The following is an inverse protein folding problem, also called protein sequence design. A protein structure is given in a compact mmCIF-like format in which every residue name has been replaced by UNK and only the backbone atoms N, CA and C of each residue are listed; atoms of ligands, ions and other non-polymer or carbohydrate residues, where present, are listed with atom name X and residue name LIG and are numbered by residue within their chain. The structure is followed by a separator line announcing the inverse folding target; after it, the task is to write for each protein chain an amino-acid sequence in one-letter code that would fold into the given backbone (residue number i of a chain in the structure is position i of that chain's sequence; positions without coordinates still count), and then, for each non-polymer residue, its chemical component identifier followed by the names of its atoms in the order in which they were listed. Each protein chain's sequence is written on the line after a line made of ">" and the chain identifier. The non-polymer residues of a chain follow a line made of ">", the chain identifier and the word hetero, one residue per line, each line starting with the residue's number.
data_IF_626752428010
#
_entry.id   IF_626752428010
#
_cell.length_a   1.000
_cell.length_b   1.000
_cell.length_c   1.000
_cell.angle_alpha   90.00
_cell.angle_beta   90.00
_cell.angle_gamma   90.00
#
_symmetry.space_group_name_H-M   'P 1'
#
loop_
_entity.id
_entity.type
_entity.pdbx_description
1 polymer ?
#
# COMPACT_ATOMS: atom_id res chain seq x y z
N UNK A 1 28.78 -1.27 -0.96
CA UNK A 1 27.32 -0.56 -2.40
C UNK A 1 26.91 0.34 -1.27
N UNK A 2 26.27 1.48 -2.73
CA UNK A 2 25.61 2.58 -2.15
C UNK A 2 24.50 2.30 -1.70
N UNK A 3 23.62 2.32 -1.06
CA UNK A 3 22.36 2.35 -0.36
C UNK A 3 21.02 3.36 -1.26
N UNK A 4 20.53 2.54 -2.11
CA UNK A 4 18.93 3.50 -2.41
C UNK A 4 18.82 4.79 -1.62
N UNK A 5 19.31 5.75 -1.35
CA UNK A 5 18.60 6.64 -0.42
C UNK A 5 18.63 7.90 -1.27
N UNK A 6 17.44 8.48 -1.01
CA UNK A 6 16.62 9.71 -1.37
C UNK A 6 16.98 10.95 -0.25
N UNK A 7 18.07 11.81 -0.72
CA UNK A 7 18.07 13.01 0.25
C UNK A 7 16.60 14.14 0.38
N UNK A 8 16.94 14.67 1.33
CA UNK A 8 16.36 16.04 1.43
C UNK A 8 15.84 16.50 0.19
N UNK A 9 17.08 17.01 -0.50
CA UNK A 9 16.66 17.47 -1.96
C UNK A 9 16.27 17.10 -2.82
N UNK A 10 16.11 15.58 -2.97
CA UNK A 10 15.63 14.96 -3.75
C UNK A 10 13.58 14.89 -3.39
N UNK A 11 13.71 14.69 -2.17
CA UNK A 11 12.06 14.63 -1.81
C UNK A 11 11.20 15.68 -1.42
N UNK A 12 12.43 17.01 -1.61
CA UNK A 12 11.49 18.29 -1.85
C UNK A 12 10.78 18.61 -3.14
N UNK A 13 11.80 17.94 -3.91
CA UNK A 13 10.96 18.38 -5.24
C UNK A 13 10.25 17.82 -5.65
N UNK A 14 9.24 18.41 -5.77
CA UNK A 14 8.10 17.18 -5.84
C UNK A 14 7.82 16.73 -7.28
N UNK A 15 8.52 17.78 -8.36
CA UNK A 15 8.48 17.30 -9.83
C UNK A 15 8.99 15.96 -10.18
N UNK A 16 10.36 15.61 -9.10
CA UNK A 16 10.56 14.75 -9.06
C UNK A 16 10.09 13.41 -7.94
N UNK A 17 10.11 13.86 -6.93
CA UNK A 17 9.65 12.55 -6.02
C UNK A 17 8.14 12.62 -6.44
N UNK A 18 6.93 12.87 -6.73
CA UNK A 18 6.19 12.37 -7.44
C UNK A 18 6.47 11.62 -8.69
N UNK A 19 6.68 11.20 -9.46
CA UNK A 19 7.15 10.63 -10.13
C UNK A 19 7.61 9.27 -9.89
N UNK A 20 8.05 8.85 -8.29
CA UNK A 20 8.51 8.11 -7.86
C UNK A 20 7.69 7.21 -7.29
N UNK A 21 7.38 6.07 -7.52
CA UNK A 21 6.08 5.05 -6.59
C UNK A 21 7.00 4.16 -6.10
N UNK A 22 6.39 3.90 -4.77
CA UNK A 22 6.63 2.34 -3.95
C UNK A 22 5.74 1.45 -3.81
N UNK A 23 5.91 0.36 -4.59
CA UNK A 23 5.18 -0.47 -4.35
C UNK A 23 4.71 -1.70 -3.25
N UNK A 24 4.68 -2.19 -2.89
CA UNK A 24 4.57 -3.56 -1.91
C UNK A 24 3.41 -4.10 -2.07
N UNK A 25 3.62 -5.63 -2.33
CA UNK A 25 2.67 -6.67 -2.92
C UNK A 25 2.88 -7.55 -1.89
N UNK A 26 1.61 -8.54 -1.55
CA UNK A 26 1.32 -9.64 -1.71
C UNK A 26 1.26 -11.16 -2.28
N UNK A 27 1.21 -11.90 -1.67
CA UNK A 27 0.72 -13.29 -2.88
C UNK A 27 -0.40 -13.63 -2.68
N UNK A 28 -1.68 -12.68 -2.10
CA UNK A 28 -2.77 -12.75 -2.72
C UNK A 28 -3.58 -11.19 -3.67
N UNK A 29 -2.25 -10.85 -4.03
CA UNK A 29 -2.79 -9.75 -4.90
C UNK A 29 -2.82 -8.54 -4.38
N UNK A 30 -2.97 -8.25 -3.22
CA UNK A 30 -3.21 -7.15 -2.32
C UNK A 30 -1.69 -6.64 -2.17
N UNK A 31 -2.15 -4.96 -2.30
CA UNK A 31 -0.84 -3.94 -2.52
C UNK A 31 -1.19 -3.18 -1.72
N UNK A 32 0.22 -2.38 -1.65
CA UNK A 32 0.41 -0.81 -1.12
C UNK A 32 1.06 0.10 -2.27
N UNK A 33 0.30 1.01 -3.05
CA UNK A 33 1.42 1.79 -3.18
C UNK A 33 0.89 3.39 -3.03
N UNK A 34 2.01 4.20 -2.94
CA UNK A 34 2.18 5.55 -3.38
C UNK A 34 3.85 6.04 -4.14
N UNK A 35 3.69 7.14 -3.93
CA UNK A 35 4.92 8.23 -3.88
C UNK A 35 5.64 8.39 -2.86
N UNK A 36 7.34 8.74 -3.45
CA UNK A 36 8.13 8.77 -1.85
C UNK A 36 7.69 9.65 -1.03
N UNK A 37 6.94 10.64 -0.94
CA UNK A 37 6.87 11.58 -0.14
C UNK A 37 5.20 11.21 0.37
N UNK A 38 4.74 9.85 0.17
CA UNK A 38 3.34 9.35 0.65
C UNK A 38 1.99 10.24 0.28
N UNK A 39 2.15 11.00 -0.91
CA UNK A 39 1.13 12.13 -1.95
C UNK A 39 0.78 11.02 -2.65
N UNK A 40 -0.46 10.42 -2.81
CA UNK A 40 -1.32 9.55 -3.87
C UNK A 40 -1.65 10.64 -5.27
N UNK A 41 -1.06 10.11 -6.37
CA UNK A 41 -0.72 10.77 -7.68
C UNK A 41 -1.89 10.18 -8.44
N UNK A 42 -2.62 9.12 -8.49
CA UNK A 42 -3.40 8.45 -9.15
C UNK A 42 -4.24 7.67 -8.12
N UNK A 43 -5.43 7.55 -8.75
CA UNK A 43 -6.80 6.78 -8.03
C UNK A 43 -6.32 5.28 -7.59
N UNK A 44 -5.22 4.44 -8.29
CA UNK A 44 -4.41 3.68 -8.07
C UNK A 44 -3.57 3.68 -6.62
N UNK A 45 -3.50 4.60 -6.27
CA UNK A 45 -2.81 4.60 -4.97
C UNK A 45 -3.29 4.68 -3.45
N UNK A 46 -3.03 3.89 -2.87
CA UNK A 46 -3.45 3.83 -1.23
C UNK A 46 -2.00 2.73 -0.64
N UNK A 47 -2.83 2.84 0.71
CA UNK A 47 -2.07 1.45 1.84
C UNK A 47 -2.60 0.84 1.87
N UNK A 48 -3.70 0.81 1.72
CA UNK A 48 -4.40 -0.36 1.84
C UNK A 48 -5.32 -1.19 0.74
N UNK A 49 -4.63 -2.00 -0.21
CA UNK A 49 -5.47 -2.23 -1.40
C UNK A 49 -5.61 -3.71 -1.50
N UNK A 50 -7.02 -4.60 -1.60
CA UNK A 50 -7.06 -5.77 -1.13
C UNK A 50 -8.30 -6.18 -1.90
N UNK A 51 -8.01 -7.68 -2.52
CA UNK A 51 -9.18 -8.44 -3.50
C UNK A 51 -10.40 -8.26 -2.94
N UNK A 52 -11.79 -7.99 -3.17
CA UNK A 52 -12.85 -8.38 -2.42
C UNK A 52 -13.99 -9.24 -3.11
N UNK A 53 -13.73 -10.99 -2.53
CA UNK A 53 -14.66 -11.65 -3.02
C UNK A 53 -16.08 -11.74 -3.29
N UNK A 54 -16.57 -11.13 -2.02
CA UNK A 54 -18.06 -10.37 -2.52
C UNK A 54 -18.79 -9.65 -3.75
N UNK A 55 -17.67 -8.92 -3.81
CA UNK A 55 -17.91 -8.20 -5.36
C UNK A 55 -17.56 -8.71 -6.44
N UNK A 56 -16.72 -8.47 -6.90
CA UNK A 56 -15.98 -8.65 -8.60
C UNK A 56 -14.54 -9.48 -8.51
N UNK A 57 -13.98 -9.77 -7.04
CA UNK A 57 -12.69 -10.04 -6.64
C UNK A 57 -11.44 -9.29 -6.85
N UNK A 58 -11.81 -8.13 -8.08
CA UNK A 58 -10.81 -7.73 -7.90
C UNK A 58 -10.47 -6.40 -6.78
N UNK A 59 -9.67 -5.49 -6.92
CA UNK A 59 -8.80 -4.79 -5.94
C UNK A 59 -9.86 -3.74 -5.82
N UNK A 60 -9.84 -3.26 -4.43
CA UNK A 60 -10.58 -2.51 -3.81
C UNK A 60 -9.79 -1.30 -2.79
N UNK A 61 -9.55 -0.26 -2.88
CA UNK A 61 -8.58 0.85 -2.08
C UNK A 61 -10.03 0.66 -0.88
N UNK A 62 -8.84 0.26 0.18
CA UNK A 62 -9.77 0.90 1.98
C UNK A 62 -9.49 1.74 2.41
N UNK A 63 -7.83 1.47 2.16
CA UNK A 63 -7.14 2.61 3.42
C UNK A 63 -6.98 3.50 2.52
N UNK A 64 -6.94 4.66 1.76
CA UNK A 64 -5.80 5.56 1.17
C UNK A 64 -4.77 5.93 1.77
N UNK A 65 -4.83 6.82 2.67
CA UNK A 65 -3.51 7.07 3.34
C UNK A 65 -3.94 7.00 5.16
N UNK A 66 -2.61 7.15 5.64
CA UNK A 66 -2.98 7.29 6.84
C UNK A 66 -1.65 9.04 7.54
N UNK A 67 -2.51 9.25 7.85
CA UNK A 67 -1.81 10.98 8.01
C UNK A 67 -1.39 11.13 9.51
N UNK A 68 -0.32 11.62 8.92
CA UNK A 68 0.98 12.07 10.70
C UNK A 68 0.80 13.05 10.96
N UNK A 69 0.20 13.10 12.09
CA UNK A 69 0.52 14.66 12.90
C UNK A 69 1.74 14.87 14.30
N UNK A 70 2.75 15.00 14.31
CA UNK A 70 3.48 15.07 16.14
C UNK A 70 2.95 16.49 16.63
N UNK A 71 2.54 16.28 17.51
CA UNK A 71 2.08 16.98 18.65
C UNK A 71 2.99 17.64 19.58
N UNK A 72 3.61 18.35 19.64
CA UNK A 72 4.55 19.19 20.57
C UNK A 72 4.83 20.16 21.05
N UNK A 73 5.04 20.82 22.02
CA UNK A 73 4.85 21.89 22.87
C UNK A 73 3.94 22.97 22.37
N UNK A 74 2.54 22.52 22.03
CA UNK A 74 1.53 22.72 21.81
C UNK A 74 1.25 23.52 20.55
N UNK A 75 2.26 22.72 19.33
CA UNK A 75 1.90 22.91 17.92
C UNK A 75 2.09 21.51 17.34
N UNK A 76 1.37 21.74 16.25
CA UNK A 76 1.17 20.74 15.25
C UNK A 76 2.01 20.18 14.08
N UNK A 77 2.72 19.20 13.40
CA UNK A 77 3.79 19.25 12.63
C UNK A 77 2.81 18.59 11.67
N UNK A 78 2.00 18.44 10.98
CA UNK A 78 1.56 17.85 9.66
C UNK A 78 2.43 17.25 8.63
N UNK A 79 2.53 15.72 8.75
CA UNK A 79 3.55 14.74 7.84
C UNK A 79 3.35 14.56 6.39
N UNK A 80 1.55 14.67 6.43
CA UNK A 80 1.30 14.17 5.08
C UNK A 80 1.36 15.10 3.95
N UNK A 81 1.03 14.51 2.90
CA UNK A 81 0.94 15.78 1.38
C UNK A 81 0.04 15.39 0.79
N UNK A 82 -0.89 16.16 0.61
CA UNK A 82 -1.90 16.05 -0.30
C UNK A 82 -2.03 16.66 -1.46
N UNK A 83 -2.71 16.61 -2.79
CA UNK A 83 -2.83 17.21 -3.82
C UNK A 83 -4.46 17.64 -4.05
N UNK A 84 -4.62 19.13 -3.60
CA UNK A 84 -6.48 19.24 -4.04
C UNK A 84 -6.73 19.69 -4.98
N UNK A 85 -7.68 20.10 -5.68
CA UNK A 85 -8.77 20.18 -6.62
C UNK A 85 -8.02 22.25 -6.87
N UNK A 86 -7.19 22.04 -8.31
CA UNK A 86 -6.45 23.62 -8.76
C UNK A 86 -4.88 23.44 -7.95
N UNK A 87 -4.27 22.35 -8.00
CA UNK A 87 -3.00 22.10 -7.60
C UNK A 87 -2.49 22.28 -6.27
N UNK A 88 -3.24 22.68 -5.29
CA UNK A 88 -3.04 23.06 -3.86
C UNK A 88 -2.74 21.84 -3.37
N UNK A 89 -1.22 21.98 -2.97
CA UNK A 89 -0.76 21.24 -1.82
C UNK A 89 -1.13 21.12 -0.51
N UNK A 90 -1.87 20.43 0.66
CA UNK A 90 -1.94 20.84 1.74
C UNK A 90 -2.26 19.42 2.71
N UNK A 91 -1.65 19.00 3.87
CA UNK A 91 -0.62 19.91 4.11
C UNK A 91 0.63 19.52 3.43
N UNK A 92 2.06 20.15 3.99
CA UNK A 92 2.95 20.14 3.02
C UNK A 92 4.22 19.66 3.69
N UNK A 93 4.17 18.20 4.73
CA UNK A 93 4.92 17.60 5.14
C UNK A 93 5.96 17.00 5.03
N UNK A 94 6.14 17.15 2.99
CA UNK A 94 7.21 16.77 2.27
C UNK A 94 8.61 17.60 2.53
N UNK A 95 8.27 18.73 3.35
CA UNK A 95 9.52 19.76 3.88
C UNK A 95 10.22 19.38 4.99
N UNK A 96 9.44 18.08 5.79
CA UNK A 96 9.88 17.51 7.03
C UNK A 96 10.68 16.04 6.85
N UNK A 97 10.38 15.49 5.59
CA UNK A 97 11.45 14.45 5.12
C UNK A 97 12.94 14.77 4.56
N UNK A 98 13.53 14.33 5.92
CA UNK A 98 15.00 14.43 5.67
C UNK A 98 15.57 13.21 4.65
N UNK A 99 14.99 12.07 4.74
CA UNK A 99 15.54 11.27 3.78
C UNK A 99 15.07 9.76 3.69
N UNK A 100 14.72 9.08 2.50
CA UNK A 100 13.75 8.26 1.83
C UNK A 100 14.72 6.64 1.74
N UNK A 101 15.29 5.87 2.40
CA UNK A 101 16.10 4.28 2.35
C UNK A 101 15.35 3.21 1.68
N UNK A 102 15.66 3.19 0.65
CA UNK A 102 15.45 1.28 0.32
C UNK A 102 16.10 0.57 0.57
N UNK A 103 15.79 -0.29 1.66
CA UNK A 103 16.19 -1.64 2.24
C UNK A 103 15.78 -2.59 2.50
N UNK A 104 16.19 -3.50 3.13
CA UNK A 104 15.32 -4.88 3.40
C UNK A 104 14.22 -4.17 4.16
N UNK A 105 14.30 -3.01 5.02
CA UNK A 105 12.52 -2.13 5.56
C UNK A 105 13.10 -1.00 4.92
N UNK A 106 12.33 -0.50 3.91
CA UNK A 106 11.61 0.93 3.20
C UNK A 106 11.19 2.14 4.64
N UNK A 107 12.35 3.04 4.53
CA UNK A 107 12.38 3.63 5.98
C UNK A 107 12.12 5.05 5.29
N UNK A 108 11.31 5.86 5.75
CA UNK A 108 11.24 7.23 6.00
C UNK A 108 11.86 8.03 7.08
N UNK A 109 12.47 8.97 7.42
CA UNK A 109 13.20 9.70 8.04
C UNK A 109 12.60 10.86 7.92
N UNK A 110 11.83 11.63 8.85
CA UNK A 110 11.31 12.97 9.03
C UNK A 110 11.79 13.46 10.42
N UNK A 111 12.13 15.05 10.26
CA UNK A 111 13.32 15.98 10.81
C UNK A 111 12.18 17.50 11.58
N UNK A 112 11.91 17.56 12.65
CA UNK A 112 11.23 18.51 13.05
C UNK A 112 12.12 19.35 13.90
N UNK A 113 13.16 20.18 14.05
CA UNK A 113 14.37 20.64 15.02
C UNK A 113 14.78 19.45 15.40
N UNK A 114 14.79 18.80 16.57
CA UNK A 114 15.80 18.01 17.12
C UNK A 114 14.93 16.74 17.73
N UNK A 115 13.57 16.97 16.86
CA UNK A 115 12.61 15.71 16.56
C UNK A 115 13.18 14.91 15.62
N UNK A 116 13.38 13.39 15.72
CA UNK A 116 13.16 12.82 14.61
C UNK A 116 12.60 11.47 14.67
N UNK A 117 11.79 11.05 13.66
CA UNK A 117 10.47 10.06 13.76
C UNK A 117 11.12 9.52 12.62
N UNK A 118 10.99 7.81 12.85
CA UNK A 118 11.20 6.98 11.54
C UNK A 118 10.06 6.43 11.19
N UNK A 119 9.60 6.37 10.12
CA UNK A 119 8.53 5.53 9.68
C UNK A 119 9.16 4.25 8.74
N UNK A 120 8.88 3.01 9.27
CA UNK A 120 8.83 1.66 8.50
C UNK A 120 7.64 0.92 7.92
N UNK A 121 7.73 0.85 6.89
CA UNK A 121 6.38 -0.23 6.46
C UNK A 121 7.12 -1.44 5.50
N UNK A 122 6.14 -2.28 6.17
CA UNK A 122 5.88 -3.81 5.06
C UNK A 122 4.39 -4.41 4.88
N UNK A 123 4.38 -4.80 4.15
CA UNK A 123 2.67 -5.76 3.32
C UNK A 123 3.63 -7.01 3.68
N UNK A 124 2.43 -7.90 4.57
CA UNK A 124 2.65 -8.65 4.79
C UNK A 124 2.38 -9.94 3.94
N UNK A 125 3.21 -10.92 3.74
CA UNK A 125 3.45 -12.03 2.77
C UNK A 125 2.20 -12.80 1.99
N UNK A 126 1.70 -13.42 3.77
CA UNK A 126 0.65 -14.57 3.42
C UNK A 126 -0.92 -13.70 4.17
N UNK A 127 -0.57 -12.39 4.10
CA UNK A 127 -2.17 -12.00 5.00
C UNK A 127 -2.01 -10.59 4.40
N UNK A 128 -3.15 -10.17 3.99
CA UNK A 128 -3.91 -8.84 3.38
C UNK A 128 -3.87 -7.69 4.32
N UNK A 129 -2.68 -7.44 5.35
CA UNK A 129 -2.09 -6.42 5.69
C UNK A 129 -0.88 -5.47 5.86
N UNK A 130 -1.04 -4.46 5.90
CA UNK A 130 0.58 -3.69 6.37
C UNK A 130 0.64 -3.49 7.48
N UNK A 131 1.79 -3.50 7.82
CA UNK A 131 2.57 -3.49 9.25
C UNK A 131 2.92 -2.11 9.16
N UNK A 132 3.34 -1.12 9.90
CA UNK A 132 4.27 0.36 10.24
C UNK A 132 4.57 0.31 11.39
N UNK A 133 5.87 0.30 11.25
CA UNK A 133 6.36 0.54 12.49
C UNK A 133 6.89 2.32 12.62
N UNK A 134 6.28 2.95 13.89
CA UNK A 134 7.06 4.29 14.09
C UNK A 134 7.81 3.94 14.90
N UNK A 135 9.20 4.75 15.25
CA UNK A 135 10.18 5.03 16.23
C UNK A 135 10.88 6.35 16.23
N UNK A 136 10.60 7.13 17.48
CA UNK A 136 10.89 8.26 17.93
C UNK A 136 12.26 7.92 18.21
N UNK A 137 12.90 8.16 17.18
CA UNK A 137 14.67 7.96 17.46
C UNK A 137 15.04 9.27 18.38
N UNK A 138 14.98 10.61 17.76
CA UNK A 138 15.55 11.81 18.89
C UNK A 138 14.61 12.33 19.23
N UNK A 139 14.21 12.90 20.43
CA UNK A 139 13.60 13.77 20.92
C UNK A 139 14.03 14.79 22.34
N UNK A 140 13.88 15.81 22.84
CA UNK A 140 14.01 16.23 23.90
C UNK A 140 13.03 15.89 25.39
N UNK A 141 11.68 16.13 24.43
CA UNK A 141 10.49 15.61 25.55
C UNK A 141 9.49 14.66 24.83
N UNK A 142 8.47 14.13 25.60
CA UNK A 142 7.85 12.93 24.82
C UNK A 142 6.27 14.16 23.68
N UNK A 143 6.01 13.50 22.66
CA UNK A 143 5.75 13.88 21.62
C UNK A 143 4.00 12.95 21.87
N UNK A 144 3.63 13.68 21.14
CA UNK A 144 2.00 12.98 20.94
C UNK A 144 2.22 12.49 19.04
N UNK A 145 2.26 11.29 18.64
CA UNK A 145 1.68 11.13 17.47
C UNK A 145 0.38 10.95 16.89
N UNK A 146 -0.34 11.72 16.34
CA UNK A 146 -1.58 11.43 15.80
C UNK A 146 -1.44 10.93 14.82
N UNK A 147 -2.76 10.11 14.49
CA UNK A 147 -2.96 9.18 12.98
C UNK A 147 -4.27 9.16 12.57
N UNK A 148 -4.62 9.71 11.29
CA UNK A 148 -5.97 9.81 10.53
C UNK A 148 -6.03 9.20 9.63
N UNK A 149 -6.79 8.22 9.63
CA UNK A 149 -6.92 7.60 8.43
C UNK A 149 -7.48 7.94 7.34
N UNK A 150 -7.71 7.98 6.27
CA UNK A 150 -8.58 8.37 4.67
C UNK A 150 -9.08 6.93 4.15
N UNK A 151 -10.50 6.91 4.50
CA UNK A 151 -11.05 5.94 3.86
C UNK A 151 -11.75 6.15 2.33
N UNK A 152 -11.49 4.91 1.86
CA UNK A 152 -11.55 5.05 0.11
C UNK A 152 -13.47 3.72 -0.10
N UNK A 153 -12.92 3.28 0.63
CA UNK A 153 -13.67 1.49 -0.10
C UNK A 153 -14.46 1.58 -1.34
N UNK A 154 -13.72 1.57 -1.94
CA UNK A 154 -14.04 1.57 -3.66
C UNK A 154 -12.91 0.69 -4.57
N UNK A 155 -13.90 0.48 -5.56
CA UNK A 155 -12.97 -0.28 -6.99
C UNK A 155 -11.98 0.24 -7.27
N UNK A 156 -10.50 -0.01 -7.58
CA UNK A 156 -9.39 0.57 -7.89
C UNK A 156 -9.59 1.36 -9.03
N UNK A 157 -10.37 1.39 -10.13
CA UNK A 157 -11.01 1.71 -11.63
C UNK A 157 -11.74 3.17 -11.07
N UNK A 158 -12.46 3.03 -9.92
CA UNK A 158 -13.48 4.24 -9.75
C UNK A 158 -13.02 5.41 -8.73
N UNK A 159 -13.47 6.31 -8.04
CA UNK A 159 -13.32 7.09 -7.22
C UNK A 159 -14.75 7.39 -6.54
N UNK A 160 -14.00 7.42 -5.03
CA UNK A 160 -15.25 7.97 -4.13
C UNK A 160 -15.69 9.39 -3.85
N UNK A 161 -17.16 9.72 -3.52
CA UNK A 161 -17.72 11.16 -3.52
C UNK A 161 -18.11 10.96 -2.31
N UNK A 162 -18.71 11.77 -1.49
CA UNK A 162 -19.44 12.10 -0.58
C UNK A 162 -20.56 11.48 -0.71
N UNK A 163 -20.74 10.73 0.19
CA UNK A 163 -22.59 10.40 0.15
C UNK A 163 -22.81 9.70 1.66
N UNK A 164 -24.77 9.74 1.48
CA UNK A 164 -24.95 9.58 3.11
C UNK A 164 -25.14 8.31 3.23
N UNK A 165 -24.34 7.10 2.10
CA UNK A 165 -24.71 5.54 2.28
C UNK A 165 -23.62 5.14 3.44
N UNK A 166 -22.48 6.02 3.40
CA UNK A 166 -21.72 5.39 3.75
C UNK A 166 -21.65 5.64 5.97
N UNK A 167 -21.35 4.19 5.76
CA UNK A 167 -21.13 3.90 7.56
C UNK A 167 -20.04 4.76 8.05
N UNK A 168 -20.45 5.83 8.94
CA UNK A 168 -19.43 6.73 9.69
C UNK A 168 -19.07 6.19 10.95
N UNK A 169 -19.79 5.16 11.51
CA UNK A 169 -19.37 4.39 12.83
C UNK A 169 -18.38 3.97 13.06
N UNK A 170 -17.84 3.32 14.00
CA UNK A 170 -16.39 2.52 14.16
C UNK A 170 -17.30 1.21 15.15
N UNK A 171 -16.07 -0.06 15.11
CA UNK A 171 -16.28 -0.95 16.62
C UNK A 171 -15.28 -0.79 17.06
N UNK A 172 -15.26 -1.39 18.21
CA UNK A 172 -13.94 -1.35 19.08
C UNK A 172 -13.24 -2.97 18.70
N UNK A 173 -12.04 -3.12 18.37
CA UNK A 173 -10.82 -4.30 18.42
C UNK A 173 -10.00 -3.92 19.18
N UNK A 174 -9.90 -5.44 19.51
CA UNK A 174 -8.48 -5.30 20.74
C UNK A 174 -7.17 -4.31 20.50
N UNK A 175 -6.62 -3.38 20.94
CA UNK A 175 -6.19 -2.19 21.29
C UNK A 175 -6.24 -1.65 19.87
N UNK A 176 -7.71 -0.98 19.61
CA UNK A 176 -7.40 -0.83 17.95
C UNK A 176 -9.15 -0.25 17.60
N UNK A 177 -9.35 -0.38 16.76
CA UNK A 177 -10.87 -0.03 15.98
C UNK A 177 -10.82 -1.12 14.71
N UNK A 178 -12.32 -0.86 13.94
CA UNK A 178 -12.70 -1.46 12.87
C UNK A 178 -13.56 -0.33 12.23
N UNK A 179 -13.78 -0.47 11.08
CA UNK A 179 -14.38 -0.04 10.02
C UNK A 179 -15.07 -0.79 8.84
N UNK A 180 -16.20 -0.10 8.78
CA UNK A 180 -16.98 -1.02 7.95
C UNK A 180 -17.53 0.01 6.73
N UNK A 181 -17.11 0.27 5.83
CA UNK A 181 -17.65 1.52 5.33
C UNK A 181 -18.93 1.42 4.88
N UNK A 182 -19.16 0.23 3.61
CA UNK A 182 -20.25 0.11 3.08
C UNK A 182 -20.50 -1.85 3.47
N UNK A 183 -21.78 -2.04 3.50
CA UNK A 183 -22.14 -3.01 3.34
C UNK A 183 -21.63 -4.15 2.78
N UNK A 184 -21.21 -5.56 3.07
CA UNK A 184 -20.75 -6.19 2.19
C UNK A 184 -19.24 -6.15 1.88
N UNK A 185 -18.25 -5.15 2.28
CA UNK A 185 -16.99 -4.94 2.40
C UNK A 185 -16.49 -5.63 3.38
N UNK A 186 -15.27 -6.35 3.03
CA UNK A 186 -14.57 -6.67 3.99
C UNK A 186 -14.10 -5.74 5.25
N UNK A 187 -13.91 -5.73 6.40
CA UNK A 187 -13.93 -4.62 7.29
C UNK A 187 -12.23 -4.07 7.37
N UNK A 188 -12.03 -2.75 7.61
CA UNK A 188 -10.48 -2.58 8.01
C UNK A 188 -10.64 -2.28 9.17
N UNK A 189 -9.33 -3.21 10.04
CA UNK A 189 -8.96 -3.79 11.32
C UNK A 189 -7.49 -2.26 11.38
N UNK A 190 -7.43 -1.17 12.08
CA UNK A 190 -6.62 -0.72 12.08
C UNK A 190 -6.58 -1.00 14.42
N UNK A 191 -5.09 -1.58 14.16
CA UNK A 191 -4.62 -1.84 15.47
C UNK A 191 -3.34 -1.79 15.60
N UNK A 192 -2.84 -0.94 17.22
CA UNK A 192 -1.62 -1.10 17.84
C UNK A 192 -0.76 -2.23 18.79
N UNK A 193 0.34 -1.86 18.78
CA UNK A 193 1.10 -2.58 20.11
C UNK A 193 0.67 -2.03 21.24
N UNK A 194 0.07 -0.75 21.43
CA UNK A 194 -0.33 -0.63 22.94
C UNK A 194 -1.17 0.08 22.43
N UNK A 195 -1.98 0.37 24.08
CA UNK A 195 -3.13 0.92 24.14
C UNK A 195 -2.68 2.42 23.35
N UNK A 196 -3.92 3.03 22.65
CA UNK A 196 -4.10 4.06 22.29
C UNK A 196 -5.62 4.77 22.70
N UNK A 197 -5.36 5.73 22.42
CA UNK A 197 -6.83 6.59 22.21
C UNK A 197 -7.56 7.37 20.93
N UNK A 198 -8.41 6.51 21.10
CA UNK A 198 -9.52 6.87 19.88
C UNK A 198 -10.34 8.50 20.02
N UNK A 199 -10.23 9.53 19.02
CA UNK A 199 -11.28 10.11 18.84
C UNK A 199 -11.90 10.58 17.98
N UNK A 200 -13.35 9.58 17.91
CA UNK A 200 -14.26 9.68 16.88
C UNK A 200 -14.40 10.95 16.52
N UNK A 201 -14.73 11.29 15.49
CA UNK A 201 -14.68 13.00 14.59
C UNK A 201 -14.96 12.76 12.74
N UNK A 202 -16.02 11.73 12.94
CA UNK A 202 -15.94 11.48 11.08
C UNK A 202 -16.78 12.72 10.22
N UNK A 203 -15.89 12.81 8.98
CA UNK A 203 -15.84 14.10 8.15
C UNK A 203 -15.26 13.71 7.08
N UNK A 204 -15.48 14.07 5.84
CA UNK A 204 -15.54 14.38 4.33
C UNK A 204 -14.50 15.13 4.33
N UNK A 205 -13.17 14.88 3.40
CA UNK A 205 -12.20 15.59 3.22
C UNK A 205 -12.92 15.49 2.13
N UNK A 206 -12.45 16.66 1.10
CA UNK A 206 -13.15 16.61 -0.59
C UNK A 206 -12.24 17.12 -1.39
N UNK A 207 -12.31 16.18 -2.99
CA UNK A 207 -11.22 17.12 -3.79
C UNK A 207 -10.20 16.94 -3.78
N UNK A 208 -9.62 15.53 -3.17
CA UNK A 208 -8.38 14.89 -3.83
C UNK A 208 -8.33 15.03 -5.19
N UNK A 209 -6.92 15.36 -5.39
CA UNK A 209 -6.52 15.61 -7.18
C UNK A 209 -5.56 14.59 -7.50
N UNK A 210 -5.63 13.71 -8.49
CA UNK A 210 -4.76 12.77 -8.75
C UNK A 210 -4.48 12.99 -10.03
N UNK A 211 -3.10 13.70 -10.17
CA UNK A 211 -2.88 14.67 -11.27
C UNK A 211 -2.46 13.38 -12.37
N UNK A 212 -2.22 12.28 -12.06
CA UNK A 212 -2.19 11.39 -13.32
C UNK A 212 -3.03 11.16 -13.87
N UNK A 213 -4.01 10.78 -13.52
CA UNK A 213 -5.24 10.77 -14.06
C UNK A 213 -5.90 11.93 -14.70
N UNK A 214 -5.74 13.05 -14.50
CA UNK A 214 -6.40 14.48 -14.75
C UNK A 214 -5.16 14.67 -16.20
N UNK A 215 -4.08 14.42 -16.36
CA UNK A 215 -2.46 14.04 -17.54
C UNK A 215 -3.42 13.21 -18.95
N UNK A 216 -3.89 11.83 -17.85
CA UNK A 216 -4.48 11.20 -18.85
C UNK A 216 -6.27 11.13 -19.44
N UNK A 217 -6.62 12.56 -19.02
CA UNK A 217 -8.10 12.88 -19.87
C UNK A 217 -9.55 11.73 -18.31
N UNK A 218 -8.87 11.68 -17.50
CA UNK A 218 -10.19 10.07 -16.98
C UNK A 218 -10.60 11.46 -15.69
N UNK A 219 -11.77 10.70 -14.95
CA UNK A 219 -11.82 11.41 -13.47
C UNK A 219 -10.62 11.33 -12.67
N UNK A 220 -10.49 12.62 -11.91
CA UNK A 220 -9.27 12.45 -10.92
C UNK A 220 -10.05 13.53 -9.44
N UNK A 221 -10.86 13.71 -9.21
CA UNK A 221 -11.18 14.13 -7.57
C UNK A 221 -11.93 12.95 -7.33
N UNK A 222 -11.41 13.27 -5.65
CA UNK A 222 -12.14 12.30 -4.83
C UNK A 222 -12.32 12.67 -3.79
N UNK A 223 -13.24 12.64 -2.76
CA UNK A 223 -13.42 12.78 -1.49
C UNK A 223 -13.39 11.33 -0.54
N UNK A 224 -12.48 11.73 0.23
CA UNK A 224 -12.19 10.68 1.27
C UNK A 224 -12.61 10.95 3.17
N UNK A 225 -13.09 9.73 3.31
CA UNK A 225 -13.89 9.73 5.08
C UNK A 225 -12.81 9.66 5.69
N UNK A 226 -12.52 10.43 7.07
CA UNK A 226 -11.67 10.37 8.06
C UNK A 226 -12.91 9.91 9.51
N UNK A 227 -12.53 8.99 9.70
CA UNK A 227 -13.61 8.60 11.15
C UNK A 227 -13.67 8.88 12.18
N UNK A 228 -12.00 9.48 11.94
CA UNK A 228 -11.32 10.26 13.44
C UNK A 228 -10.21 10.03 13.22
N UNK A 229 -9.20 10.44 14.58
CA UNK A 229 -7.75 9.80 14.75
C UNK A 229 -7.71 9.04 15.71
N UNK A 230 -6.37 8.30 15.76
CA UNK A 230 -5.96 7.54 16.89
C UNK A 230 -4.73 8.57 17.62
N UNK A 231 -4.66 8.76 18.87
CA UNK A 231 -3.66 9.73 19.97
C UNK A 231 -2.49 8.56 20.51
N UNK A 232 -1.44 9.01 20.00
CA UNK A 232 -0.03 8.04 20.90
C UNK A 232 1.43 8.61 21.10
N UNK A 233 1.10 8.74 22.48
CA UNK A 233 1.82 8.98 23.21
C UNK A 233 3.64 8.07 23.11
N UNK A 234 4.26 8.76 22.33
CA UNK A 234 5.67 8.18 22.59
C UNK A 234 7.27 9.27 22.67
N UNK A 235 7.62 8.78 23.71
CA UNK A 235 9.04 9.23 24.57
C UNK A 235 10.18 8.65 23.49
N UNK A 236 11.26 9.07 23.25
CA UNK A 236 12.50 8.86 22.98
C UNK A 236 12.98 7.81 22.84
N UNK A 237 12.91 6.97 21.71
CA UNK A 237 13.86 5.38 21.89
C UNK A 237 12.39 4.20 21.47
N UNK A 238 11.23 4.92 21.65
CA UNK A 238 10.38 4.06 21.87
C UNK A 238 9.81 3.77 20.71
N UNK A 239 9.42 2.89 20.42
CA UNK A 239 8.38 2.41 19.18
C UNK A 239 6.92 1.56 19.13
N UNK A 240 6.35 2.17 18.14
CA UNK A 240 4.75 1.37 18.24
C UNK A 240 4.74 0.92 16.74
N UNK A 241 4.15 -0.26 16.70
CA UNK A 241 3.54 -0.72 15.41
C UNK A 241 2.70 -1.08 15.23
N UNK A 242 1.73 -0.35 14.20
CA UNK A 242 0.57 -0.48 13.71
C UNK A 242 0.28 -1.68 12.60
N UNK A 243 -0.92 -2.18 12.79
CA UNK A 243 -1.83 -3.31 11.95
C UNK A 243 -2.37 -2.37 11.20
N UNK A 244 -2.63 -2.58 9.72
CA UNK A 244 -3.60 -1.84 8.88
C UNK A 244 -4.11 -3.21 7.88
N UNK A 245 -5.06 -3.91 8.20
CA UNK A 245 -5.56 -5.00 7.85
C UNK A 245 -7.13 -5.58 7.75
N UNK A 246 -7.46 -6.20 6.81
CA UNK A 246 -8.78 -6.98 6.94
C UNK A 246 -9.09 -7.91 7.73
N UNK A 247 -8.32 -8.23 8.31
CA UNK A 247 -8.55 -9.52 9.63
C UNK A 247 -8.19 -9.30 10.71
N UNK A 248 -8.78 -9.16 12.09
CA UNK A 248 -8.03 -9.15 13.44
C UNK A 248 -7.02 -9.55 13.58
N UNK A 249 -6.03 -8.28 13.87
CA UNK A 249 -4.47 -9.42 14.56
C UNK A 249 -4.38 -9.75 16.37
N UNK A 250 -3.50 -10.39 16.74
CA UNK A 250 -3.00 -10.34 18.00
C UNK A 250 -2.21 -8.93 18.12
N UNK A 251 -2.61 -7.93 18.95
CA UNK A 251 -1.75 -6.71 19.26
C UNK A 251 -0.24 -6.66 20.14
N UNK A 252 -0.88 -7.97 20.29
CA UNK A 252 0.64 -8.39 21.14
C UNK A 252 1.97 -9.14 20.50
N UNK A 253 1.24 -9.26 19.63
CA UNK A 253 2.46 -9.96 18.87
C UNK A 253 2.78 -9.30 17.64
N UNK A 254 2.41 -8.12 17.16
CA UNK A 254 2.93 -7.09 15.98
C UNK A 254 4.45 -6.84 16.14
N UNK A 255 5.28 -6.76 17.46
CA UNK A 255 6.23 -6.51 16.85
C UNK A 255 7.01 -7.47 16.52
N UNK A 256 6.22 -8.73 16.99
CA UNK A 256 7.64 -10.73 16.72
C UNK A 256 6.80 -10.43 15.03
N UNK A 257 5.34 -10.31 14.67
CA UNK A 257 5.44 -10.13 13.36
C UNK A 257 6.13 -9.82 12.21
N UNK A 258 6.31 -7.63 12.58
CA UNK A 258 6.82 -7.54 12.16
C UNK A 258 9.12 -7.88 11.57
N UNK A 259 9.06 -8.04 12.66
CA UNK A 259 10.21 -8.61 12.88
C UNK A 259 10.59 -10.09 12.13
N UNK A 260 9.77 -10.71 12.48
CA UNK A 260 9.49 -12.50 11.36
C UNK A 260 9.43 -11.89 10.33
N UNK A 261 8.52 -11.19 9.50
CA UNK A 261 8.30 -11.09 8.26
C UNK A 261 9.86 -9.64 7.60
N UNK A 262 10.30 -9.31 8.57
CA UNK A 262 11.58 -8.74 8.27
C UNK A 262 12.69 -9.91 7.81
N UNK A 263 12.79 -11.00 8.87
CA UNK A 263 13.74 -12.05 8.59
C UNK A 263 13.53 -12.81 7.48
N UNK A 264 12.47 -12.97 6.75
CA UNK A 264 11.88 -13.76 6.01
C UNK A 264 12.33 -13.01 4.54
N UNK A 265 12.80 -12.15 4.56
CA UNK A 265 13.02 -11.03 3.77
C UNK A 265 14.20 -11.09 2.90
N UNK A 266 14.53 -11.12 1.58
CA UNK A 266 15.54 -11.25 0.78
C UNK A 266 16.37 -9.95 1.22
N UNK A 267 17.35 -10.00 2.04
CA UNK A 267 18.45 -8.98 1.80
C UNK A 267 18.66 -7.63 0.37
N UNK A 268 18.44 -6.54 0.46
CA UNK A 268 18.58 -5.81 -0.99
C UNK A 268 19.56 -4.80 -0.34
N UNK A 269 21.04 -5.46 -1.26
CA UNK A 269 22.22 -4.79 -0.86
C UNK A 269 22.99 -4.69 -2.35
N UNK A 270 22.60 -5.33 -3.34
CA UNK A 270 22.96 -4.94 -4.42
C UNK A 270 21.39 -4.26 -5.30
N UNK A 271 21.67 -4.27 -6.78
CA UNK A 271 20.40 -3.55 -7.60
C UNK A 271 19.75 -5.46 -8.38
N UNK A 272 20.81 -6.16 -7.67
CA UNK A 272 20.24 -7.82 -8.28
C UNK A 272 19.18 -7.87 -7.42
N UNK A 273 19.21 -7.75 -6.28
CA UNK A 273 18.56 -7.99 -5.01
C UNK A 273 17.25 -7.36 -4.96
N UNK A 274 17.57 -6.25 -5.60
CA UNK A 274 15.81 -4.73 -5.75
C UNK A 274 15.45 -5.61 -6.96
N UNK A 275 15.57 -6.03 -7.74
CA UNK A 275 14.97 -6.46 -9.25
C UNK A 275 14.11 -8.02 -8.72
N UNK A 276 15.22 -8.57 -8.45
CA UNK A 276 14.92 -10.26 -7.71
C UNK A 276 13.63 -9.95 -7.09
N UNK A 277 13.39 -8.69 -5.99
CA UNK A 277 12.35 -8.66 -5.17
C UNK A 277 11.07 -8.35 -5.79
N UNK A 278 11.33 -7.09 -6.60
CA UNK A 278 10.32 -6.32 -7.83
C UNK A 278 9.64 -7.40 -8.70
N UNK A 279 10.34 -8.99 -8.90
CA UNK A 279 9.88 -9.73 -10.00
C UNK A 279 9.06 -10.76 -9.23
N UNK A 280 9.32 -10.99 -7.65
CA UNK A 280 8.40 -11.65 -6.99
C UNK A 280 7.03 -11.39 -6.78
N UNK A 281 7.08 -9.77 -6.41
CA UNK A 281 5.44 -9.23 -6.68
C UNK A 281 4.52 -9.27 -7.57
N UNK A 282 5.02 -9.70 -8.77
CA UNK A 282 4.19 -10.04 -10.17
C UNK A 282 3.49 -11.18 -9.93
N UNK A 283 3.88 -12.08 -8.86
CA UNK A 283 3.13 -13.26 -8.61
C UNK A 283 2.12 -13.31 -7.66
N UNK A 284 0.92 -13.80 -7.98
CA UNK A 284 -0.49 -14.11 -7.37
C UNK A 284 -0.54 -15.44 -7.21
N UNK A 285 -1.06 -15.65 -5.73
CA UNK A 285 -1.23 -17.47 -5.60
C UNK A 285 -2.88 -17.51 -4.95
N UNK A 286 -3.37 -18.27 -5.63
CA UNK A 286 -4.66 -19.13 -5.10
C UNK A 286 -4.85 -20.28 -5.06
N UNK A 287 -4.60 -21.05 -3.81
CA UNK A 287 -4.51 -22.08 -3.65
C UNK A 287 -3.12 -22.86 -3.97
N UNK A 288 -2.72 -23.59 -4.57
CA UNK A 288 -1.58 -24.10 -5.62
C UNK A 288 -2.10 -23.46 -7.18
N UNK A 289 -2.41 -22.21 -7.76
CA UNK A 289 -2.50 -22.14 -9.05
C UNK A 289 -1.49 -20.77 -8.97
N UNK A 290 -0.83 -20.53 -9.41
CA UNK A 290 -0.11 -18.96 -9.61
C UNK A 290 -0.15 -18.40 -10.91
N UNK A 291 -0.89 -16.52 -10.74
CA UNK A 291 -0.78 -16.01 -11.67
C UNK A 291 0.31 -15.38 -11.83
N UNK A 292 0.46 -14.33 -12.70
CA UNK A 292 1.13 -13.36 -13.66
C UNK A 292 0.67 -12.21 -13.66
N UNK A 293 0.40 -10.96 -12.60
CA UNK A 293 -0.03 -9.93 -12.62
C UNK A 293 0.80 -9.12 -14.12
N UNK A 294 0.25 -8.69 -14.86
CA UNK A 294 0.75 -7.61 -16.31
C UNK A 294 1.56 -6.82 -15.89
N UNK A 295 0.94 -5.80 -15.20
CA UNK A 295 1.52 -4.59 -14.39
C UNK A 295 0.78 -4.08 -13.14
N UNK A 296 1.63 -3.74 -12.51
CA UNK A 296 0.84 -2.82 -11.03
C UNK A 296 1.05 -1.20 -11.55
N UNK A 297 -0.39 -0.78 -10.92
CA UNK A 297 -1.16 -1.33 -9.83
C UNK A 297 -2.70 -1.45 -10.54
N UNK A 298 -2.59 -1.34 -12.09
CA UNK A 298 -3.77 -1.72 -12.59
C UNK A 298 -4.33 -2.63 -13.27
N UNK A 299 -3.15 -3.83 -14.01
CA UNK A 299 -3.68 -4.40 -15.05
C UNK A 299 -3.95 -6.07 -13.59
N UNK A 300 -4.81 -6.88 -14.24
CA UNK A 300 -4.64 -8.12 -13.65
C UNK A 300 -3.78 -9.57 -14.33
N UNK A 301 -4.05 -10.73 -14.69
CA UNK A 301 -3.63 -11.35 -15.14
C UNK A 301 -3.91 -11.11 -16.71
N UNK A 302 -2.62 -11.33 -17.71
CA UNK A 302 -2.80 -11.45 -19.27
C UNK A 302 -1.75 -12.68 -19.85
N UNK A 303 -2.47 -13.49 -20.23
CA UNK A 303 -2.10 -14.54 -20.73
C UNK A 303 -0.69 -14.35 -21.91
N UNK A 304 -0.80 -13.43 -22.73
CA UNK A 304 0.42 -12.98 -23.69
C UNK A 304 1.69 -12.23 -22.38
N UNK A 305 1.26 -11.39 -21.75
CA UNK A 305 2.19 -10.87 -20.89
C UNK A 305 2.75 -12.30 -19.98
N UNK A 306 1.99 -12.83 -19.70
CA UNK A 306 2.44 -14.13 -18.42
C UNK A 306 3.44 -14.79 -19.24
N UNK A 307 3.41 -14.86 -20.51
CA UNK A 307 4.38 -16.11 -20.92
C UNK A 307 5.63 -15.26 -21.57
N UNK A 308 5.39 -14.30 -22.01
CA UNK A 308 6.79 -13.29 -22.39
C UNK A 308 7.42 -12.91 -21.31
N UNK A 309 6.28 -12.57 -20.05
CA UNK A 309 7.40 -12.36 -18.94
C UNK A 309 8.61 -13.42 -18.48
N UNK A 310 7.48 -14.64 -18.16
CA UNK A 310 8.25 -15.58 -17.37
C UNK A 310 10.06 -16.01 -17.38
N UNK A 311 10.15 -16.00 -18.79
CA UNK A 311 11.70 -15.98 -18.59
C UNK A 311 12.63 -15.37 -17.72
N UNK A 312 12.24 -14.00 -17.39
CA UNK A 312 12.34 -12.87 -16.91
C UNK A 312 12.18 -13.15 -15.88
N UNK A 313 11.16 -13.15 -15.36
CA UNK A 313 10.15 -13.15 -13.78
C UNK A 313 10.84 -14.65 -12.99
N UNK A 314 11.49 -15.64 -13.83
CA UNK A 314 11.60 -17.08 -13.39
C UNK A 314 13.09 -17.59 -13.92
N UNK A 315 13.34 -17.55 -14.79
CA UNK A 315 14.47 -18.36 -14.93
C UNK A 315 15.70 -17.84 -15.07
N UNK A 316 15.50 -16.25 -15.26
CA UNK A 316 17.10 -15.40 -14.86
C UNK A 316 17.35 -15.08 -13.72
N UNK A 317 16.19 -15.70 -12.29
CA UNK A 317 16.28 -15.41 -11.03
C UNK A 317 16.44 -17.01 -10.50
N UNK A 318 16.56 -17.90 -11.54
CA UNK A 318 16.55 -19.39 -11.30
C UNK A 318 15.44 -20.19 -10.16
N UNK A 319 14.00 -19.34 -10.29
CA UNK A 319 12.54 -19.98 -9.91
C UNK A 319 12.34 -20.80 -10.41
N UNK A 320 12.73 -22.52 -10.84
CA UNK A 320 12.31 -23.15 -11.28
C UNK A 320 10.37 -23.21 -11.15
N UNK A 321 10.50 -23.86 -9.45
CA UNK A 321 9.35 -24.19 -8.72
C UNK A 321 8.43 -23.33 -9.12
N UNK A 322 8.09 -21.91 -9.17
CA UNK A 322 7.23 -20.63 -9.79
C UNK A 322 7.35 -20.69 -11.66
N UNK A 323 8.35 -20.95 -12.10
CA UNK A 323 7.79 -20.98 -13.39
C UNK A 323 6.90 -22.14 -13.56
N UNK A 324 7.16 -23.28 -13.52
CA UNK A 324 5.99 -24.92 -13.37
C UNK A 324 4.66 -24.37 -12.87
N UNK A 325 4.84 -24.00 -11.56
CA UNK A 325 3.68 -23.35 -11.13
C UNK A 325 2.63 -22.30 -12.20
N UNK A 326 2.91 -21.12 -12.17
CA UNK A 326 2.56 -20.35 -13.59
C UNK A 326 2.23 -21.15 -14.74
N UNK A 327 2.47 -21.97 -15.20
CA UNK A 327 2.71 -22.78 -16.58
C UNK A 327 1.39 -24.29 -16.37
N UNK A 328 1.62 -24.12 -15.13
CA UNK A 328 0.62 -25.15 -14.99
C UNK A 328 -0.74 -24.68 -14.47
N UNK A 329 -0.52 -23.47 -13.94
CA UNK A 329 -2.25 -22.43 -13.91
C UNK A 329 -2.72 -21.86 -14.80
N UNK A 330 -1.50 -21.61 -16.28
CA UNK A 330 -2.16 -21.22 -17.15
C UNK A 330 -3.31 -22.37 -17.76
N UNK A 331 -2.44 -23.79 -17.83
CA UNK A 331 -2.78 -24.86 -18.64
C UNK A 331 -4.21 -24.98 -18.50
N UNK A 332 -4.63 -24.61 -16.87
CA UNK A 332 -5.90 -25.07 -16.32
C UNK A 332 -6.93 -24.30 -16.99
N UNK A 333 -6.77 -23.27 -17.92
CA UNK A 333 -7.47 -22.14 -18.68
C UNK A 333 -7.23 -22.29 -20.17
N UNK A 334 -6.29 -23.27 -21.01
CA UNK A 334 -6.26 -23.63 -22.19
C UNK A 334 -7.73 -24.12 -22.72
N UNK A 335 -7.95 -23.96 -23.77
CA UNK A 335 -9.15 -24.00 -24.39
C UNK A 335 -8.88 -24.19 -25.76
N UNK A 336 -9.13 -24.67 -26.83
CA UNK A 336 -9.20 -25.30 -28.07
C UNK A 336 -8.02 -24.26 -29.06
N UNK A 337 -6.91 -24.67 -28.29
CA UNK A 337 -5.62 -24.14 -29.17
C UNK A 337 -5.18 -22.53 -28.71
N UNK A 338 -6.25 -21.97 -27.32
CA UNK A 338 -6.07 -21.13 -27.66
C UNK A 338 -5.78 -20.62 -25.53
N UNK A 339 -4.84 -19.54 -25.19
CA UNK A 339 -4.55 -19.31 -23.65
C UNK A 339 -6.46 -18.19 -23.58
N UNK A 340 -6.53 -18.07 -21.87
CA UNK A 340 -7.24 -16.68 -22.01
C UNK A 340 -6.26 -15.04 -22.64
N UNK A 341 -7.00 -14.45 -22.86
CA UNK A 341 -5.96 -12.80 -23.22
C UNK A 341 -6.20 -12.15 -21.69
N UNK A 342 -7.25 -12.19 -21.39
CA UNK A 342 -7.89 -11.48 -20.09
C UNK A 342 -8.68 -12.49 -19.13
N UNK A 343 -8.49 -11.92 -18.01
CA UNK A 343 -9.61 -12.67 -17.29
C UNK A 343 -9.32 -14.48 -16.64
N UNK A 344 -10.07 -15.09 -15.86
CA UNK A 344 -9.85 -16.40 -15.23
C UNK A 344 -11.26 -17.08 -15.30
N UNK A 345 -11.26 -18.50 -15.36
CA UNK A 345 -12.76 -19.21 -15.68
C UNK A 345 -13.80 -18.61 -16.36
N UNK A 346 -14.91 -18.32 -15.68
CA UNK A 346 -15.93 -17.74 -16.88
C UNK A 346 -16.40 -16.37 -17.41
N UNK A 347 -15.24 -15.67 -17.20
CA UNK A 347 -14.94 -14.58 -17.51
C UNK A 347 -14.00 -14.32 -18.95
N UNK A 348 -13.21 -15.63 -18.79
CA UNK A 348 -11.95 -15.17 -20.03
C UNK A 348 -12.62 -15.64 -20.99
N UNK A 349 -11.71 -14.42 -21.63
CA UNK A 349 -11.92 -13.78 -23.05
C UNK A 349 -10.47 -14.06 -23.97
N UNK A 350 -11.44 -14.78 -24.87
CA UNK A 350 -10.01 -16.13 -25.79
C UNK A 350 -9.67 -15.18 -27.19
N UNK A 351 -9.43 -13.77 -26.85
CA UNK A 351 -9.18 -12.39 -28.26
C UNK A 351 -7.80 -12.27 -28.68
N UNK A 352 -7.05 -13.44 -28.17
CA UNK A 352 -5.59 -13.06 -28.71
C UNK A 352 -5.19 -14.15 -29.50
N UNK A 353 -4.71 -14.56 -30.57
CA UNK A 353 -3.84 -15.38 -30.85
C UNK A 353 -2.77 -15.76 -30.90
N UNK A 354 -2.16 -14.86 -30.47
CA UNK A 354 -0.37 -14.63 -30.10
C UNK A 354 0.04 -15.27 -28.49
N UNK A 355 -1.04 -15.04 -27.53
CA UNK A 355 -0.76 -15.86 -26.51
C UNK A 355 0.19 -17.13 -26.50
N UNK A 356 -0.44 -18.37 -27.15
CA UNK A 356 0.19 -20.09 -27.79
C UNK A 356 0.86 -19.71 -28.32
N UNK A 357 1.83 -18.96 -29.18
CA UNK A 357 2.81 -18.94 -29.63
C UNK A 357 3.98 -18.45 -28.87
N UNK A 358 3.64 -17.76 -27.98
CA UNK A 358 4.75 -17.54 -26.37
C UNK A 358 4.46 -18.47 -25.95
N UNK A 359 3.84 -19.42 -25.55
CA UNK A 359 3.93 -20.35 -24.74
C UNK A 359 5.10 -21.66 -25.14
#
# INVERSE_FOLDING_TARGET
>A
MEKILFTKKELTNLEYSLQREVLRANISNAYSCTTLPSCNTRKYHGLLIVPQPKFDNQNHVLLSSLDETLVFDNQEFHLALHRYKDGIYSPKGHKYLESYELGVLPTHTYRIGNIVLLKQMLFQEKQDRLLIKYTLQEADTDISLELMPLLAFRQIHTLSIANENANMSYENAPQGIRFQMYKDYTPLYLQFSKKVEYRHNPYWYYNFEYIKEKERGYDYLEDLLSPGKVVIKLSKGESIFVSCGVEEANPFLLSRDFVMETRFRFPVETMEDVLRRAARMFFARKGTIVDVVAGFPWFGRWGRDTFISLPGLCLAIDDWRMFKMAIEGELTDFRDGFFPNIGTGAQSAYNSVDAPLWF
#
